data_IF_757904220290
#
_entry.id   IF_757904220290
#
_cell.length_a   1.000
_cell.length_b   1.000
_cell.length_c   1.000
_cell.angle_alpha   90.00
_cell.angle_beta   90.00
_cell.angle_gamma   90.00
#
_symmetry.space_group_name_H-M   'P 1'
#
loop_
_entity.id
_entity.type
_entity.pdbx_description
1 polymer ?
#
# COMPACT_ATOMS: atom_id res chain seq x y z
N UNK A 1 11.60 -5.43 -19.00
CA UNK A 1 12.53 -5.95 -17.54
C UNK A 1 12.02 -5.29 -16.49
N UNK A 2 11.48 -3.95 -16.32
CA UNK A 2 10.80 -3.10 -14.50
C UNK A 2 9.53 -4.89 -14.29
N UNK A 3 8.62 -4.87 -15.54
CA UNK A 3 7.45 -5.50 -15.13
C UNK A 3 8.00 -6.84 -14.70
N UNK A 4 8.88 -7.45 -15.23
CA UNK A 4 9.62 -8.70 -14.39
C UNK A 4 10.36 -8.64 -13.28
N UNK A 5 11.01 -7.15 -12.82
CA UNK A 5 11.03 -7.52 -11.83
C UNK A 5 10.41 -7.64 -10.74
N UNK A 6 9.11 -6.77 -11.23
CA UNK A 6 7.91 -6.54 -10.18
C UNK A 6 7.06 -7.58 -10.31
N UNK A 7 6.85 -8.89 -11.22
CA UNK A 7 6.57 -10.12 -11.07
C UNK A 7 7.59 -10.85 -10.40
N UNK A 8 8.66 -10.72 -10.61
CA UNK A 8 9.50 -11.44 -9.10
C UNK A 8 9.36 -11.04 -7.68
N UNK A 9 9.40 -9.49 -7.47
CA UNK A 9 8.84 -9.34 -6.28
C UNK A 9 7.77 -9.73 -5.68
N UNK A 10 6.61 -10.03 -6.24
CA UNK A 10 5.72 -10.46 -5.70
C UNK A 10 5.85 -11.65 -5.45
N UNK A 11 6.69 -12.78 -5.25
CA UNK A 11 6.74 -14.16 -4.72
C UNK A 11 7.87 -13.91 -3.93
N UNK A 12 8.74 -13.09 -3.93
CA UNK A 12 9.91 -12.94 -2.71
C UNK A 12 9.51 -12.37 -1.45
N UNK A 13 9.21 -13.85 -0.75
CA UNK A 13 9.20 -13.44 0.77
C UNK A 13 10.13 -12.41 1.27
N UNK A 14 9.21 -11.69 1.88
CA UNK A 14 9.94 -10.30 2.55
C UNK A 14 11.50 -10.62 2.61
N UNK A 15 12.57 -9.47 2.71
CA UNK A 15 13.91 -9.86 3.46
C UNK A 15 13.97 -10.19 4.46
N UNK A 16 14.42 -11.54 4.85
CA UNK A 16 14.90 -11.28 6.46
C UNK A 16 15.50 -10.53 6.67
N UNK A 17 15.48 -9.45 7.87
CA UNK A 17 16.07 -8.62 8.65
C UNK A 17 17.67 -9.69 9.39
N UNK A 18 17.55 -10.02 9.93
CA UNK A 18 18.78 -11.00 10.09
C UNK A 18 19.71 -10.99 8.73
N UNK A 19 19.25 -11.77 7.73
CA UNK A 19 20.64 -11.42 6.84
C UNK A 19 20.61 -10.26 6.23
N UNK A 20 19.73 -8.89 6.36
CA UNK A 20 20.06 -7.46 6.13
C UNK A 20 21.02 -7.06 7.20
N UNK A 21 20.81 -7.44 8.14
CA UNK A 21 21.38 -6.86 9.42
C UNK A 21 23.12 -7.42 9.37
N UNK A 22 23.54 -8.55 8.40
CA UNK A 22 24.36 -9.24 8.77
C UNK A 22 25.13 -8.76 7.25
N UNK A 23 24.39 -8.71 6.22
CA UNK A 23 24.97 -7.88 5.27
C UNK A 23 25.49 -6.06 5.59
N UNK A 24 24.81 -5.76 6.18
CA UNK A 24 24.96 -4.17 7.01
C UNK A 24 25.99 -3.99 7.41
N UNK A 25 26.47 -5.17 8.64
CA UNK A 25 27.45 -5.13 9.13
C UNK A 25 28.53 -5.54 8.63
N UNK A 26 28.75 -6.17 7.54
CA UNK A 26 29.88 -6.26 6.94
C UNK A 26 30.17 -5.36 5.82
N UNK A 27 29.37 -4.46 5.42
CA UNK A 27 29.50 -3.37 4.17
C UNK A 27 29.32 -1.96 4.64
N UNK A 28 28.48 -1.95 5.73
CA UNK A 28 28.41 -0.04 5.75
C UNK A 28 29.09 0.30 6.85
N UNK A 29 30.08 1.58 6.94
CA UNK A 29 30.35 2.48 7.95
C UNK A 29 29.84 2.46 8.72
N UNK A 30 30.45 2.57 10.27
CA UNK A 30 29.74 2.77 11.51
C UNK A 30 28.78 3.63 11.79
N UNK A 31 28.52 4.76 11.25
CA UNK A 31 28.20 6.27 11.05
C UNK A 31 26.48 5.67 10.25
N UNK A 32 26.96 4.62 9.55
CA UNK A 32 25.55 4.35 8.92
C UNK A 32 24.97 3.19 9.48
N UNK A 33 25.54 2.31 10.11
CA UNK A 33 25.27 1.11 11.27
C UNK A 33 24.30 2.16 12.36
N UNK A 34 24.70 2.96 12.80
CA UNK A 34 24.12 3.51 14.22
C UNK A 34 22.70 4.31 14.05
N UNK A 35 23.01 4.74 13.19
CA UNK A 35 21.61 5.65 12.32
C UNK A 35 20.79 4.73 11.92
N UNK A 36 20.77 3.92 11.34
CA UNK A 36 20.06 2.36 10.97
C UNK A 36 19.70 1.65 11.80
N UNK A 37 20.10 1.40 13.45
CA UNK A 37 19.86 0.42 14.19
C UNK A 37 18.22 0.40 14.49
N UNK A 38 17.90 1.52 14.60
CA UNK A 38 16.31 1.65 15.35
C UNK A 38 15.20 1.08 14.26
N UNK A 39 15.72 1.32 12.35
CA UNK A 39 14.70 0.82 11.50
C UNK A 39 15.14 -1.22 11.16
N UNK A 40 16.37 -1.24 12.10
CA UNK A 40 17.03 -2.85 12.07
C UNK A 40 16.59 -3.62 13.63
N UNK A 41 16.04 -3.10 14.46
CA UNK A 41 15.88 -3.39 15.64
C UNK A 41 14.71 -4.74 15.68
N UNK A 42 15.07 -6.19 15.58
CA UNK A 42 14.21 -6.59 15.59
C UNK A 42 12.90 -7.05 16.67
N UNK A 43 13.14 -6.43 17.52
CA UNK A 43 11.69 -6.22 18.52
C UNK A 43 10.95 -6.07 18.26
N UNK A 44 11.22 -4.67 17.79
CA UNK A 44 10.29 -3.37 17.08
C UNK A 44 9.48 -4.09 15.55
N UNK A 45 10.01 -5.14 14.97
CA UNK A 45 9.31 -5.62 14.05
C UNK A 45 8.62 -6.77 14.23
N UNK A 46 8.89 -7.30 15.85
CA UNK A 46 8.38 -8.93 16.44
C UNK A 46 7.24 -8.07 16.89
N UNK A 47 7.11 -7.15 17.71
CA UNK A 47 6.18 -6.40 18.35
C UNK A 47 4.84 -6.01 17.26
N UNK A 48 5.57 -5.56 16.46
CA UNK A 48 4.55 -5.31 15.30
C UNK A 48 3.75 -6.30 14.61
N UNK A 49 4.10 -7.41 14.29
CA UNK A 49 3.80 -8.79 13.83
C UNK A 49 2.82 -9.15 14.94
N UNK A 50 3.05 -8.92 16.13
CA UNK A 50 1.93 -9.62 17.25
C UNK A 50 0.80 -8.99 17.51
N UNK A 51 1.15 -7.13 17.26
CA UNK A 51 -0.32 -6.35 16.92
C UNK A 51 -0.94 -6.86 16.16
N UNK A 52 -0.41 -6.91 14.85
CA UNK A 52 -1.36 -7.28 13.76
C UNK A 52 -1.63 -8.89 13.92
N UNK A 53 -1.59 -9.96 14.61
CA UNK A 53 -1.87 -11.28 14.81
C UNK A 53 -2.82 -11.25 16.04
N UNK A 54 -2.48 -10.37 17.34
CA UNK A 54 -3.40 -10.08 18.32
C UNK A 54 -5.27 -9.58 17.20
N UNK A 55 -4.85 -8.22 16.63
CA UNK A 55 -5.84 -7.92 15.48
C UNK A 55 -6.35 -8.37 14.50
N UNK A 56 -5.97 -9.45 14.31
CA UNK A 56 -6.12 -10.48 13.26
C UNK A 56 -7.41 -11.26 13.43
N UNK A 57 -8.21 -11.05 14.59
CA UNK A 57 -9.46 -11.94 15.20
C UNK A 57 -10.70 -12.21 14.11
N UNK A 58 -10.58 -10.33 12.97
CA UNK A 58 -11.46 -10.66 11.73
C UNK A 58 -11.23 -10.72 10.58
N UNK A 59 -11.52 -11.40 9.94
CA UNK A 59 -10.68 -11.44 8.49
C UNK A 59 -10.76 -10.48 7.65
N UNK A 60 -11.98 -9.28 7.54
CA UNK A 60 -11.74 -8.52 7.07
C UNK A 60 -10.62 -7.21 7.77
N UNK A 61 -10.21 -7.19 8.31
CA UNK A 61 -9.02 -6.47 9.33
C UNK A 61 -8.20 -6.69 8.18
N UNK A 62 -7.56 -8.10 8.20
CA UNK A 62 -6.44 -8.27 7.51
C UNK A 62 -6.39 -8.34 5.91
N UNK A 63 -8.09 -8.45 5.11
CA UNK A 63 -7.94 -8.50 3.74
C UNK A 63 -8.48 -7.13 3.12
N UNK A 64 -9.18 -6.37 3.91
CA UNK A 64 -8.84 -5.26 3.18
C UNK A 64 -8.07 -4.38 2.70
N UNK A 65 -6.83 -4.61 3.15
CA UNK A 65 -5.24 -3.82 2.39
C UNK A 65 -4.52 -4.64 1.40
N UNK A 66 -4.94 -6.44 2.21
CA UNK A 66 -4.45 -7.28 1.16
C UNK A 66 -4.82 -7.44 -0.53
N UNK A 67 -6.51 -7.23 0.50
CA UNK A 67 -7.02 -7.38 -1.17
C UNK A 67 -7.16 -6.62 -2.02
N UNK A 68 -7.13 -4.82 -1.51
CA UNK A 68 -6.42 -3.83 -2.39
C UNK A 68 -5.52 -4.23 -3.57
N UNK A 69 -3.78 -4.60 -2.63
CA UNK A 69 -2.88 -4.92 -3.18
C UNK A 69 -3.19 -5.45 -4.31
N UNK A 70 -3.46 -6.78 -4.04
CA UNK A 70 -3.64 -8.10 -5.06
C UNK A 70 -4.94 -7.72 -6.13
N UNK A 71 -5.46 -7.18 -5.97
CA UNK A 71 -6.32 -6.28 -7.03
C UNK A 71 -5.70 -5.31 -8.02
N UNK A 72 -4.93 -4.34 -7.76
CA UNK A 72 -4.01 -3.48 -8.07
C UNK A 72 -3.00 -4.40 -9.24
N UNK A 73 -2.31 -5.16 -8.37
CA UNK A 73 -1.26 -6.03 -9.06
C UNK A 73 -1.76 -6.72 -10.07
N UNK A 74 -3.04 -7.47 -10.03
CA UNK A 74 -3.94 -8.21 -10.76
C UNK A 74 -4.26 -7.48 -12.60
N UNK A 75 -4.68 -6.24 -11.86
CA UNK A 75 -5.05 -5.06 -12.95
C UNK A 75 -4.11 -4.64 -13.96
N UNK A 76 -3.09 -4.30 -12.57
CA UNK A 76 -1.15 -3.70 -13.39
C UNK A 76 -0.92 -5.24 -14.68
N UNK A 77 -1.18 -6.04 -14.47
CA UNK A 77 -0.47 -7.12 -15.09
C UNK A 77 -1.46 -7.20 -16.10
N UNK A 78 -2.57 -7.26 -16.07
CA UNK A 78 -3.78 -7.67 -17.21
C UNK A 78 -3.61 -5.74 -18.02
N UNK A 79 -3.31 -4.74 -17.64
CA UNK A 79 -3.17 -3.64 -18.59
C UNK A 79 -1.43 -3.97 -19.16
N UNK A 80 -0.45 -4.40 -18.39
CA UNK A 80 0.40 -5.00 -19.31
C UNK A 80 0.41 -5.40 -20.43
N UNK A 81 -0.36 -6.94 -20.08
CA UNK A 81 -0.07 -7.78 -21.35
C UNK A 81 -1.36 -7.27 -21.90
N UNK A 82 -2.36 -7.18 -21.90
CA UNK A 82 -3.30 -7.24 -22.51
C UNK A 82 -3.94 -6.00 -22.75
N UNK A 83 -3.28 -4.69 -22.26
CA UNK A 83 -3.24 -3.14 -22.52
C UNK A 83 -3.21 -3.08 -24.26
N UNK A 84 -3.91 -1.94 -24.64
CA UNK A 84 -3.73 -1.53 -25.89
C UNK A 84 -2.75 -1.15 -26.29
N UNK A 85 -2.05 -1.24 -27.50
CA UNK A 85 -0.89 -0.78 -28.32
C UNK A 85 -1.21 1.03 -27.74
N UNK A 86 -1.86 1.85 -28.22
CA UNK A 86 -1.96 3.15 -27.86
C UNK A 86 -1.25 3.78 -26.54
N UNK A 87 -1.64 2.81 -25.61
CA UNK A 87 -1.13 2.56 -24.29
C UNK A 87 0.91 2.56 -24.27
N UNK A 88 1.43 1.75 -24.96
CA UNK A 88 2.34 0.97 -25.53
C UNK A 88 3.17 2.36 -26.55
N UNK A 89 2.53 2.74 -27.07
CA UNK A 89 2.49 3.77 -28.24
C UNK A 89 3.21 5.62 -27.36
N UNK A 90 2.00 5.94 -26.53
CA UNK A 90 2.33 7.10 -25.83
C UNK A 90 3.59 6.94 -24.71
N UNK A 91 4.37 7.93 -24.60
CA UNK A 91 5.60 7.87 -23.75
C UNK A 91 5.29 8.43 -22.14
N UNK A 92 4.35 9.07 -22.09
CA UNK A 92 4.08 9.58 -20.83
C UNK A 92 3.35 8.17 -20.07
N UNK A 93 2.30 7.59 -20.85
CA UNK A 93 1.89 6.50 -20.46
C UNK A 93 3.06 5.42 -19.97
N UNK A 94 4.10 4.80 -20.47
CA UNK A 94 5.09 3.80 -20.22
C UNK A 94 5.45 4.35 -19.42
N UNK A 95 5.72 5.25 -19.70
CA UNK A 95 6.57 5.98 -18.11
C UNK A 95 6.42 6.11 -16.69
N UNK A 96 4.68 6.64 -16.75
CA UNK A 96 4.09 5.69 -15.57
C UNK A 96 3.91 4.95 -14.67
N UNK A 97 3.78 4.29 -16.09
CA UNK A 97 3.77 2.45 -16.02
C UNK A 97 4.72 1.79 -15.69
N UNK A 98 5.80 2.25 -15.93
CA UNK A 98 7.48 2.14 -15.12
C UNK A 98 7.52 2.11 -14.27
N UNK A 99 7.16 3.26 -13.35
CA UNK A 99 7.13 4.16 -12.41
C UNK A 99 6.64 3.07 -11.44
N UNK A 100 5.37 2.99 -11.49
CA UNK A 100 4.43 2.27 -11.14
C UNK A 100 5.02 0.84 -10.50
N UNK A 101 6.16 0.10 -11.67
CA UNK A 101 6.44 -0.98 -11.68
C UNK A 101 7.74 -1.10 -10.54
N UNK A 102 8.23 -0.17 -10.75
CA UNK A 102 9.37 0.33 -9.90
C UNK A 102 9.52 0.48 -8.54
N UNK A 103 8.42 1.45 -8.34
CA UNK A 103 8.05 1.34 -6.74
C UNK A 103 7.74 0.06 -6.28
N UNK A 104 6.55 -0.39 -7.07
CA UNK A 104 5.84 -1.57 -6.25
C UNK A 104 7.00 -2.65 -6.47
N UNK A 105 7.97 -2.92 -7.18
CA UNK A 105 8.99 -3.67 -6.77
C UNK A 105 9.64 -3.57 -5.60
N UNK A 106 10.44 -2.29 -4.99
CA UNK A 106 11.27 -1.84 -4.33
C UNK A 106 10.38 -1.78 -3.16
N UNK A 107 8.99 -1.47 -3.22
CA UNK A 107 8.24 -1.52 -1.99
C UNK A 107 8.10 -2.98 -1.43
N UNK A 108 7.85 -3.99 -2.49
CA UNK A 108 7.89 -5.28 -1.89
C UNK A 108 8.60 -5.57 -0.88
N UNK A 109 9.96 -5.58 -1.84
CA UNK A 109 11.17 -6.44 -1.09
C UNK A 109 11.64 -5.48 -0.16
N UNK A 110 11.33 -4.35 0.30
CA UNK A 110 11.30 -3.59 1.31
C UNK A 110 10.39 -3.38 2.52
N UNK A 111 9.11 -4.36 1.99
CA UNK A 111 7.94 -4.52 3.22
C UNK A 111 8.09 -4.83 4.42
N UNK A 112 9.12 -5.13 4.99
CA UNK A 112 9.66 -6.25 6.04
C UNK A 112 10.81 -4.90 6.96
N UNK A 113 10.56 -4.07 6.56
CA UNK A 113 11.68 -2.98 6.86
C UNK A 113 10.65 -1.74 7.46
N UNK A 114 10.24 -1.32 8.53
CA UNK A 114 9.01 -0.44 9.35
C UNK A 114 9.20 0.78 8.50
N UNK A 115 9.95 1.58 7.59
CA UNK A 115 9.82 2.53 6.67
C UNK A 115 9.21 1.85 5.40
N UNK A 116 9.96 0.62 4.98
CA UNK A 116 9.80 0.58 3.44
C UNK A 116 8.30 0.26 3.10
N UNK A 117 7.12 0.14 3.93
CA UNK A 117 5.64 -0.26 3.91
C UNK A 117 5.60 1.23 2.75
N UNK A 118 6.19 2.56 3.27
CA UNK A 118 5.88 3.50 2.76
C UNK A 118 6.02 3.82 1.34
N UNK A 119 7.10 2.93 0.80
CA UNK A 119 7.25 2.99 -0.86
C UNK A 119 6.24 1.73 -1.51
N UNK A 120 5.78 0.86 -0.87
CA UNK A 120 4.96 0.15 -1.20
C UNK A 120 3.04 0.86 -1.43
N UNK A 121 2.80 1.59 -0.10
CA UNK A 121 1.68 2.94 -0.67
C UNK A 121 1.88 3.74 -1.42
N UNK A 122 2.88 4.11 -1.56
CA UNK A 122 3.26 5.37 -2.77
C UNK A 122 3.14 4.42 -4.05
N UNK A 123 3.62 3.39 -4.66
CA UNK A 123 3.57 2.54 -5.51
C UNK A 123 2.00 2.19 -6.21
N UNK A 124 1.22 1.43 -4.84
CA UNK A 124 -0.05 1.18 -4.88
C UNK A 124 -0.85 2.40 -5.08
N UNK A 125 -0.36 3.94 -5.05
CA UNK A 125 -1.41 5.44 -5.30
C UNK A 125 -0.77 5.42 -7.27
N UNK A 126 0.86 5.41 -7.63
CA UNK A 126 0.69 5.49 -8.96
C UNK A 126 -0.14 4.32 -9.49
N UNK A 127 -0.47 3.13 -8.92
CA UNK A 127 -0.91 2.29 -9.67
C UNK A 127 -2.35 2.58 -9.71
N UNK A 128 -2.85 3.17 -8.90
CA UNK A 128 -4.30 3.81 -8.85
C UNK A 128 -4.67 4.42 -10.07
N UNK A 129 -3.50 5.52 -10.25
CA UNK A 129 -3.59 6.75 -10.77
C UNK A 129 -3.35 5.89 -12.42
N UNK A 130 -2.35 4.57 -12.68
CA UNK A 130 -2.39 4.57 -13.58
C UNK A 130 -3.65 3.69 -14.18
N UNK A 131 -4.53 2.60 -13.40
CA UNK A 131 -6.03 2.41 -13.30
C UNK A 131 -6.98 3.30 -13.62
N UNK A 132 -7.19 4.67 -13.20
CA UNK A 132 -8.05 4.72 -13.42
C UNK A 132 -8.05 5.74 -14.66
N UNK A 133 -6.66 6.41 -15.45
CA UNK A 133 -6.71 6.82 -16.63
C UNK A 133 -7.07 5.77 -17.80
N UNK A 134 -6.83 4.76 -17.02
CA UNK A 134 -6.76 3.48 -18.03
C UNK A 134 -8.38 3.04 -18.50
N UNK A 135 -8.84 3.01 -17.55
CA UNK A 135 -10.52 3.06 -17.31
C UNK A 135 -11.07 4.39 -18.17
N UNK A 136 -10.46 5.24 -17.68
CA UNK A 136 -11.49 6.47 -18.61
C UNK A 136 -11.16 6.46 -20.32
N UNK A 137 -9.77 5.93 -20.55
CA UNK A 137 -9.31 6.16 -21.71
C UNK A 137 -10.44 4.78 -23.03
N UNK A 138 -10.64 3.49 -21.85
CA UNK A 138 -11.65 2.40 -22.69
C UNK A 138 -12.47 2.00 -21.37
N UNK A 139 -13.27 3.08 -21.12
CA UNK A 139 -14.40 2.59 -20.48
C UNK A 139 -15.33 1.73 -21.36
N UNK A 140 -15.36 1.68 -22.48
CA UNK A 140 -16.41 1.09 -23.68
C UNK A 140 -15.79 -0.16 -24.01
N UNK A 141 -14.29 -0.91 -23.54
CA UNK A 141 -13.66 -2.13 -23.51
C UNK A 141 -14.67 -3.13 -23.12
N UNK A 142 -15.50 -4.08 -22.94
CA UNK A 142 -15.75 -4.73 -22.33
C UNK A 142 -15.36 -5.76 -21.88
N UNK A 143 -13.86 -5.96 -21.84
CA UNK A 143 -12.80 -6.42 -20.92
C UNK A 143 -12.29 -5.77 -20.16
N UNK A 144 -11.98 -4.76 -20.10
CA UNK A 144 -12.02 -3.50 -18.93
C UNK A 144 -12.50 -3.35 -17.90
N UNK A 145 -14.04 -3.47 -18.73
CA UNK A 145 -15.38 -3.54 -17.91
C UNK A 145 -15.51 -4.73 -16.76
N UNK A 146 -15.01 -5.78 -17.63
CA UNK A 146 -15.18 -7.26 -16.63
C UNK A 146 -13.89 -7.17 -15.44
N UNK A 147 -12.93 -7.32 -15.96
CA UNK A 147 -11.76 -6.68 -14.99
C UNK A 147 -11.88 -6.24 -13.86
N UNK A 148 -12.32 -4.77 -14.37
CA UNK A 148 -12.46 -3.98 -13.32
C UNK A 148 -13.65 -4.44 -12.11
N UNK A 149 -14.75 -5.11 -12.87
CA UNK A 149 -15.78 -5.61 -12.06
C UNK A 149 -15.34 -6.45 -11.43
N UNK A 150 -14.81 -7.50 -11.47
CA UNK A 150 -13.49 -9.00 -11.18
C UNK A 150 -13.38 -8.09 -9.91
N UNK A 151 -13.10 -6.93 -10.22
CA UNK A 151 -11.92 -6.53 -8.53
C UNK A 151 -12.78 -5.55 -8.10
N UNK A 152 -13.56 -4.57 -8.01
CA UNK A 152 -14.62 -3.84 -7.54
C UNK A 152 -14.94 -4.57 -5.99
N UNK A 153 -14.95 -5.56 -5.80
CA UNK A 153 -15.70 -6.12 -4.79
C UNK A 153 -14.80 -5.66 -3.25
N UNK A 154 -12.57 -6.06 -3.75
CA UNK A 154 -12.14 -6.00 -3.15
C UNK A 154 -11.56 -4.28 -2.89
N UNK A 155 -11.63 -3.61 -3.72
CA UNK A 155 -11.98 -2.04 -3.70
C UNK A 155 -13.37 -1.62 -2.66
N UNK A 156 -14.23 -1.91 -2.92
CA UNK A 156 -15.52 -1.93 -1.75
C UNK A 156 -15.55 -1.77 -0.26
N UNK A 157 -14.98 -3.37 -0.03
CA UNK A 157 -14.51 -3.72 1.32
C UNK A 157 -13.18 -2.83 1.66
N UNK A 158 -12.19 -2.37 1.06
CA UNK A 158 -11.28 -1.26 1.67
C UNK A 158 -11.62 -0.07 1.64
N UNK A 159 -12.33 0.80 0.69
CA UNK A 159 -13.23 1.51 1.30
C UNK A 159 -14.15 1.83 2.17
N UNK A 160 -15.24 0.61 2.48
CA UNK A 160 -15.54 0.31 3.63
C UNK A 160 -14.56 0.19 5.23
N UNK A 161 -14.18 -0.56 5.17
CA UNK A 161 -12.83 -0.49 6.40
C UNK A 161 -11.92 0.65 6.33
N UNK A 162 -11.51 1.32 5.74
CA UNK A 162 -10.82 2.91 5.71
C UNK A 162 -11.53 3.60 5.97
N UNK A 163 -13.00 3.84 5.58
CA UNK A 163 -13.89 4.65 6.15
C UNK A 163 -14.18 4.62 7.53
N UNK A 164 -14.37 3.15 7.92
CA UNK A 164 -14.72 2.93 9.70
C UNK A 164 -13.39 3.34 10.41
N UNK A 165 -12.39 2.95 9.64
CA UNK A 165 -10.94 3.47 10.42
C UNK A 165 -10.86 4.98 11.06
N UNK A 166 -11.37 5.60 9.57
CA UNK A 166 -11.30 7.11 9.49
C UNK A 166 -12.36 7.63 10.55
N UNK A 167 -13.07 6.99 10.78
CA UNK A 167 -14.43 7.44 11.75
C UNK A 167 -13.71 7.15 13.07
N UNK A 168 -13.41 6.36 13.26
CA UNK A 168 -12.24 6.05 14.63
C UNK A 168 -11.85 7.03 14.81
N UNK A 169 -10.30 7.36 14.25
CA UNK A 169 -9.65 8.24 14.70
C UNK A 169 -10.09 9.62 14.39
N UNK A 170 -11.39 10.07 14.02
CA UNK A 170 -11.90 11.65 13.97
C UNK A 170 -12.46 11.74 15.32
N UNK A 171 -11.87 12.38 15.85
CA UNK A 171 -12.91 13.05 16.99
C UNK A 171 -14.04 14.21 16.57
N UNK A 172 -15.12 14.00 17.28
CA UNK A 172 -16.10 15.34 16.56
C UNK A 172 -15.83 16.21 16.66
N UNK A 173 -14.79 16.75 17.76
CA UNK A 173 -14.45 18.20 17.65
C UNK A 173 -13.21 18.70 16.24
N UNK A 174 -13.00 17.43 15.51
CA UNK A 174 -12.30 17.51 14.61
C UNK A 174 -12.83 18.40 13.31
N UNK A 175 -14.66 17.46 13.10
CA UNK A 175 -15.26 17.68 12.24
C UNK A 175 -16.38 19.17 12.32
N UNK A 176 -17.13 19.15 13.51
CA UNK A 176 -17.83 20.42 13.38
C UNK A 176 -17.16 21.31 14.22
N UNK A 177 -15.76 21.34 14.78
CA UNK A 177 -14.80 22.34 16.00
C UNK A 177 -14.05 22.98 14.86
N UNK A 178 -12.99 23.82 15.49
CA UNK A 178 -11.60 24.33 14.85
C UNK A 178 -10.67 23.18 14.86
N UNK A 179 -10.49 22.76 13.74
CA UNK A 179 -8.97 21.47 13.41
C UNK A 179 -7.85 22.16 14.07
N UNK A 180 -7.69 23.45 14.29
CA UNK A 180 -6.51 23.95 15.00
C UNK A 180 -6.10 23.94 16.43
N UNK A 181 -7.78 23.64 17.29
CA UNK A 181 -7.90 23.83 18.55
C UNK A 181 -7.90 22.03 19.02
N UNK A 182 -8.07 21.23 17.82
CA UNK A 182 -8.78 19.92 17.78
C UNK A 182 -7.28 19.10 18.02
N UNK A 183 -6.23 19.95 16.94
CA UNK A 183 -5.11 19.47 17.34
C UNK A 183 -4.37 19.30 18.98
N UNK A 184 -4.88 20.40 19.92
CA UNK A 184 -4.63 20.51 21.43
C UNK A 184 -5.16 19.88 21.86
N UNK A 185 -6.28 19.55 21.91
CA UNK A 185 -6.94 18.15 22.51
C UNK A 185 -7.02 17.03 22.66
N UNK A 186 -6.20 16.71 21.82
CA UNK A 186 -5.98 14.90 21.20
C UNK A 186 -6.14 14.18 22.28
N UNK A 187 -7.04 13.91 23.05
CA UNK A 187 -6.91 12.70 24.04
C UNK A 187 -8.72 12.99 25.18
N UNK A 188 -9.22 13.65 25.17
CA UNK A 188 -10.49 14.62 25.58
C UNK A 188 -11.80 13.91 24.90
N UNK A 189 -11.71 13.86 23.87
CA UNK A 189 -13.11 13.95 22.91
C UNK A 189 -13.57 12.67 21.98
N UNK A 190 -14.69 12.40 22.93
CA UNK A 190 -15.54 11.25 22.44
C UNK A 190 -15.56 11.07 20.47
N UNK A 191 -14.89 9.41 20.56
CA UNK A 191 -15.06 9.14 18.76
C UNK A 191 -16.29 9.55 17.93
N UNK A 192 -16.35 10.00 17.10
CA UNK A 192 -17.73 10.00 16.26
C UNK A 192 -18.01 8.61 15.57
N UNK A 193 -17.33 7.39 16.13
CA UNK A 193 -18.19 6.12 16.30
C UNK A 193 -18.98 6.12 17.47
N UNK A 194 -18.64 6.26 18.62
CA UNK A 194 -19.22 6.15 19.82
C UNK A 194 -20.65 6.69 19.82
N UNK A 195 -20.93 7.93 19.07
CA UNK A 195 -22.13 8.78 18.75
C UNK A 195 -23.27 7.86 18.11
N UNK A 196 -22.66 6.96 16.98
CA UNK A 196 -23.38 6.32 16.20
C UNK A 196 -24.15 5.19 16.30
N UNK A 197 -23.66 4.73 17.57
CA UNK A 197 -23.63 3.43 18.01
C UNK A 197 -25.14 3.80 18.47
#
# INVERSE_FOLDING_TARGET
VLFGFFLFSIFIIEINIQQLNAVAEVFAPENVLERSANYRNEDVIEARKDIIEERAVNWYVIWYTRGLRYSLYLLLIYIFIFGDLRIKVYQPWRRLLAFSFLFLTVGNLLVGIPSGGRFLNFGLFLSLLVLLFYIDQFRKDTRTRLMTALVSPAFLLFIIVAVRNGLYSTSLMTVFGNPVLAMFNIGETSSINDFIK
#
